data_IF_485950588053
#
_entry.id   IF_485950588053
#
_cell.length_a   1.000
_cell.length_b   1.000
_cell.length_c   1.000
_cell.angle_alpha   90.00
_cell.angle_beta   90.00
_cell.angle_gamma   90.00
#
_symmetry.space_group_name_H-M   'P 1'
#
loop_
_entity.id
_entity.type
_entity.pdbx_description
1 polymer ?
#
# COMPACT_ATOMS: atom_id res chain seq x y z
N UNK A 1 -3.25 6.88 6.76
CA UNK A 1 -1.78 6.38 7.75
C UNK A 1 -1.19 7.26 6.92
N UNK A 2 -0.32 7.54 7.53
CA UNK A 2 1.19 8.34 7.53
C UNK A 2 2.18 8.08 8.39
N UNK A 3 3.37 7.54 7.80
CA UNK A 3 4.80 7.03 8.01
C UNK A 3 5.46 8.28 8.29
N UNK A 4 5.35 8.17 9.57
CA UNK A 4 6.80 9.22 9.87
C UNK A 4 8.56 8.40 10.03
N UNK A 5 8.95 8.64 9.29
CA UNK A 5 10.47 7.26 9.09
C UNK A 5 11.12 8.22 10.50
N UNK A 6 11.96 7.74 11.15
CA UNK A 6 13.14 7.80 11.89
C UNK A 6 14.07 7.16 12.08
N UNK A 7 15.34 7.70 10.71
CA UNK A 7 16.12 6.27 10.43
C UNK A 7 17.13 6.22 11.21
N UNK A 8 17.44 6.94 12.30
CA UNK A 8 19.02 7.37 12.95
C UNK A 8 18.58 6.70 13.92
N UNK A 9 19.28 5.44 14.35
CA UNK A 9 19.37 4.63 15.64
C UNK A 9 20.60 5.50 16.39
N UNK A 10 20.66 5.27 17.99
CA UNK A 10 21.26 5.78 19.11
C UNK A 10 21.56 4.82 19.54
N UNK A 11 22.92 4.19 19.32
CA UNK A 11 23.71 3.35 20.21
C UNK A 11 23.87 3.70 21.79
N UNK A 12 23.77 2.53 22.59
CA UNK A 12 23.55 2.76 24.22
C UNK A 12 24.45 3.50 24.88
N UNK A 13 25.50 4.05 24.27
CA UNK A 13 26.76 4.71 24.43
C UNK A 13 26.29 6.64 24.00
N UNK A 14 25.19 6.65 22.93
CA UNK A 14 25.12 7.95 22.44
C UNK A 14 23.71 8.24 23.45
N UNK A 15 23.08 7.94 24.09
CA UNK A 15 22.45 7.94 24.35
C UNK A 15 22.03 8.60 25.75
N UNK A 16 21.55 10.32 25.45
CA UNK A 16 21.48 10.54 26.35
C UNK A 16 20.60 10.55 27.31
N UNK A 17 20.40 9.72 28.98
CA UNK A 17 19.36 9.77 29.47
C UNK A 17 19.00 10.95 30.42
N UNK A 18 19.98 11.99 30.33
CA UNK A 18 19.54 13.49 31.04
C UNK A 18 18.18 14.47 30.41
N UNK A 19 18.54 14.63 28.98
CA UNK A 19 17.47 15.28 28.16
C UNK A 19 16.39 14.93 28.57
N UNK A 20 15.73 14.27 29.13
CA UNK A 20 13.98 14.58 29.41
C UNK A 20 13.94 15.71 30.83
N UNK A 21 15.09 15.36 31.72
CA UNK A 21 15.36 16.46 32.61
C UNK A 21 16.00 17.88 32.13
N UNK A 22 16.77 17.78 31.42
CA UNK A 22 17.37 19.12 30.98
C UNK A 22 15.97 19.81 30.51
N UNK A 23 15.10 18.89 29.68
CA UNK A 23 14.02 20.41 28.61
C UNK A 23 12.88 19.77 29.75
N UNK A 24 12.64 19.62 31.12
CA UNK A 24 11.92 20.23 32.21
C UNK A 24 12.30 21.05 32.77
N UNK A 25 13.80 22.16 32.65
CA UNK A 25 14.12 23.14 32.77
C UNK A 25 13.71 24.56 32.73
N UNK A 26 13.16 25.28 33.37
CA UNK A 26 12.05 26.85 33.47
C UNK A 26 12.67 27.35 31.88
N UNK A 27 14.08 27.56 32.33
CA UNK A 27 14.92 28.03 30.77
C UNK A 27 14.77 27.27 29.59
N UNK A 28 14.42 26.49 29.53
CA UNK A 28 14.42 25.51 28.46
C UNK A 28 12.48 25.26 27.68
N UNK A 29 11.92 25.17 28.80
CA UNK A 29 10.64 25.16 28.59
C UNK A 29 10.04 26.32 28.01
N UNK A 30 10.64 27.61 28.25
CA UNK A 30 10.68 28.52 27.30
C UNK A 30 10.87 28.68 25.96
N UNK A 31 12.35 28.37 25.87
CA UNK A 31 12.91 28.32 24.47
C UNK A 31 11.51 26.81 23.79
N UNK A 32 11.44 26.03 24.42
CA UNK A 32 10.56 25.08 23.53
C UNK A 32 9.06 25.33 23.09
N UNK A 33 8.76 26.18 24.29
CA UNK A 33 6.89 26.76 23.75
C UNK A 33 7.07 28.09 22.77
N UNK A 34 8.75 28.66 22.69
CA UNK A 34 8.50 30.09 21.66
C UNK A 34 8.65 28.87 20.38
N UNK A 35 9.70 27.66 20.48
CA UNK A 35 9.36 27.01 19.08
C UNK A 35 8.21 26.46 18.71
N UNK A 36 7.07 25.87 19.38
CA UNK A 36 6.13 25.84 19.06
C UNK A 36 5.22 26.58 18.71
N UNK A 37 5.49 27.63 19.05
CA UNK A 37 4.28 29.39 18.53
C UNK A 37 4.80 29.46 17.21
N UNK A 38 5.84 29.27 17.24
CA UNK A 38 6.67 29.64 15.70
C UNK A 38 6.16 28.25 14.43
N UNK A 39 6.11 27.19 15.22
CA UNK A 39 5.64 25.68 14.42
C UNK A 39 4.11 26.26 13.91
N UNK A 40 2.80 26.57 15.02
CA UNK A 40 1.69 26.69 15.08
C UNK A 40 1.25 28.33 14.01
N UNK A 41 2.35 28.94 13.62
CA UNK A 41 2.53 30.35 13.15
C UNK A 41 2.41 30.17 11.48
N UNK A 42 4.16 29.27 11.59
CA UNK A 42 4.18 28.52 9.99
C UNK A 42 2.72 27.34 9.79
N UNK A 43 2.13 26.72 10.33
CA UNK A 43 1.05 25.86 9.98
C UNK A 43 -0.52 26.40 9.78
N UNK A 44 -0.57 27.77 10.17
CA UNK A 44 -1.48 28.50 9.68
C UNK A 44 -1.28 29.35 9.01
N UNK A 45 -0.10 29.77 8.48
CA UNK A 45 0.02 30.48 7.25
C UNK A 45 0.08 29.62 5.84
N UNK A 46 0.47 28.65 6.19
CA UNK A 46 1.09 27.54 4.97
C UNK A 46 0.40 26.16 4.80
N UNK A 47 -0.50 26.09 5.63
CA UNK A 47 -1.15 24.64 6.39
C UNK A 47 -0.17 23.54 6.46
N UNK A 48 -0.48 22.38 6.87
CA UNK A 48 0.09 21.44 7.36
C UNK A 48 0.79 20.63 6.12
N UNK A 49 1.88 21.01 6.02
CA UNK A 49 2.79 20.19 4.84
C UNK A 49 3.16 19.20 5.26
N UNK A 50 3.07 18.04 4.17
CA UNK A 50 3.87 16.98 4.09
C UNK A 50 5.12 17.04 3.92
N UNK A 51 6.70 16.44 4.42
CA UNK A 51 7.75 16.48 4.23
C UNK A 51 7.62 15.50 3.07
N UNK A 52 9.02 15.60 2.48
CA UNK A 52 8.82 14.46 0.99
C UNK A 52 9.40 13.21 1.32
N UNK A 53 10.21 12.88 2.37
CA UNK A 53 10.43 12.12 3.10
C UNK A 53 9.19 11.33 3.67
N UNK A 54 8.23 12.13 4.41
CA UNK A 54 7.03 11.23 4.74
C UNK A 54 6.07 10.95 3.77
N UNK A 55 6.24 11.67 2.62
CA UNK A 55 5.13 10.85 1.34
C UNK A 55 5.78 9.64 1.19
N UNK A 56 6.97 9.70 0.73
CA UNK A 56 8.26 8.56 0.49
C UNK A 56 7.96 7.64 1.35
N UNK A 57 8.20 6.93 2.40
CA UNK A 57 7.71 6.15 3.70
C UNK A 57 6.48 5.82 3.29
N UNK A 58 5.63 6.79 3.74
CA UNK A 58 4.31 6.19 3.29
C UNK A 58 3.72 5.39 2.45
N UNK A 59 4.36 5.88 1.42
CA UNK A 59 4.02 5.35 -0.08
C UNK A 59 4.67 3.99 -0.46
N UNK A 60 5.91 3.91 0.23
CA UNK A 60 6.82 2.63 0.24
C UNK A 60 5.57 1.81 1.15
N UNK A 61 5.54 2.14 2.41
CA UNK A 61 4.74 0.66 3.33
C UNK A 61 3.50 0.76 2.66
N UNK A 62 2.82 1.61 2.21
CA UNK A 62 1.36 1.25 1.13
C UNK A 62 1.63 0.21 0.12
N UNK A 63 2.51 0.30 -0.56
CA UNK A 63 2.94 -0.61 -1.79
C UNK A 63 3.18 -2.16 -1.30
N UNK A 64 4.35 -1.95 -0.23
CA UNK A 64 4.92 -3.04 0.42
C UNK A 64 3.47 -4.25 1.20
N UNK A 65 2.15 -3.07 1.30
CA UNK A 65 1.40 -3.69 2.22
C UNK A 65 0.36 -4.01 1.42
N UNK A 66 0.61 -3.31 0.05
CA UNK A 66 -0.09 -4.18 -0.42
C UNK A 66 -0.22 -5.51 -1.48
N UNK A 67 -0.82 -6.49 -1.05
CA UNK A 67 -0.65 -8.01 -1.16
C UNK A 67 -1.08 -7.92 -2.98
N UNK A 68 -2.39 -7.17 -3.42
CA UNK A 68 -2.66 -7.54 -4.77
C UNK A 68 -1.98 -6.66 -6.00
N UNK A 69 -0.83 -5.86 -4.85
CA UNK A 69 -0.39 -5.03 -6.03
C UNK A 69 0.60 -6.20 -6.41
N UNK A 70 1.75 -6.56 -5.54
CA UNK A 70 2.36 -7.74 -4.97
C UNK A 70 2.40 -8.68 -5.99
N UNK A 71 0.66 -9.38 -5.90
CA UNK A 71 0.76 -10.66 -6.55
C UNK A 71 0.32 -10.41 -8.08
N UNK A 72 0.04 -8.87 -8.90
CA UNK A 72 -0.10 -8.48 -10.09
C UNK A 72 1.11 -8.54 -10.50
N UNK A 73 2.20 -8.09 -10.41
CA UNK A 73 3.02 -7.94 -10.59
C UNK A 73 3.94 -9.05 -10.56
N UNK A 74 4.01 -10.20 -9.99
CA UNK A 74 4.88 -11.45 -10.21
C UNK A 74 4.08 -12.45 -10.76
N UNK A 75 2.44 -12.64 -10.55
CA UNK A 75 1.82 -13.48 -11.12
C UNK A 75 1.55 -13.00 -12.78
N UNK A 76 0.74 -11.72 -12.53
CA UNK A 76 -0.07 -11.46 -13.72
C UNK A 76 0.95 -10.91 -14.82
N UNK A 77 0.67 -10.81 -16.21
CA UNK A 77 1.57 -10.38 -17.39
C UNK A 77 0.73 -9.36 -18.34
N UNK A 78 0.92 -8.04 -18.49
CA UNK A 78 0.38 -7.27 -19.79
C UNK A 78 0.14 -8.16 -20.83
N UNK A 79 -1.07 -8.64 -21.17
CA UNK A 79 -1.54 -8.71 -22.36
C UNK A 79 -2.55 -8.39 -23.17
N UNK A 80 -2.50 -7.50 -23.89
CA UNK A 80 -3.97 -6.87 -24.08
C UNK A 80 -5.11 -7.34 -24.68
N UNK A 81 -4.78 -8.19 -25.35
CA UNK A 81 -5.81 -9.11 -26.20
C UNK A 81 -6.53 -9.74 -25.25
N UNK A 82 -5.97 -10.47 -24.15
CA UNK A 82 -6.30 -11.50 -23.12
C UNK A 82 -7.13 -11.29 -22.83
N UNK A 83 -8.68 -12.20 -21.98
CA UNK A 83 -9.63 -12.02 -21.54
C UNK A 83 -9.77 -13.28 -20.49
N UNK A 84 -8.97 -12.90 -18.55
CA UNK A 84 -9.05 -14.19 -17.55
C UNK A 84 -10.26 -14.31 -16.90
N UNK A 85 -10.93 -15.08 -16.75
CA UNK A 85 -12.04 -15.26 -15.68
C UNK A 85 -11.59 -15.06 -14.53
N UNK A 86 -11.98 -13.90 -13.91
CA UNK A 86 -11.30 -13.38 -12.51
C UNK A 86 -11.44 -14.59 -11.01
N UNK A 87 -12.47 -15.13 -11.42
CA UNK A 87 -12.36 -16.84 -10.41
C UNK A 87 -10.93 -17.37 -10.76
N UNK A 88 -10.43 -17.48 -11.34
CA UNK A 88 -9.07 -18.11 -12.02
C UNK A 88 -8.28 -17.33 -11.38
N UNK A 89 -7.98 -15.84 -11.51
CA UNK A 89 -7.02 -15.27 -11.06
C UNK A 89 -7.39 -15.22 -9.28
N UNK A 90 -8.55 -15.03 -8.93
CA UNK A 90 -8.81 -14.76 -7.17
C UNK A 90 -8.47 -16.57 -7.10
N UNK A 91 -8.28 -17.61 -7.79
CA UNK A 91 -7.89 -19.19 -7.32
C UNK A 91 -6.36 -19.18 -6.87
N UNK A 92 -5.62 -18.14 -8.01
CA UNK A 92 -4.38 -18.16 -8.05
C UNK A 92 -3.83 -17.41 -7.05
N UNK A 93 -4.35 -16.28 -6.54
CA UNK A 93 -3.87 -15.24 -5.39
C UNK A 93 -4.10 -15.75 -4.08
N UNK A 94 -4.95 -16.39 -3.56
CA UNK A 94 -5.22 -17.60 -2.79
C UNK A 94 -3.93 -18.35 -2.85
N UNK A 95 -3.69 -19.41 -3.82
CA UNK A 95 -2.01 -19.89 -3.62
C UNK A 95 -1.24 -19.63 -3.52
N UNK A 96 -1.41 -18.38 -3.85
CA UNK A 96 0.20 -17.39 -3.88
C UNK A 96 0.10 -16.79 -2.53
N UNK A 97 -0.84 -16.55 -1.57
CA UNK A 97 -1.37 -15.99 -0.66
C UNK A 97 -0.76 -16.92 0.29
N UNK A 98 -1.22 -18.48 0.41
CA UNK A 98 -0.81 -19.60 1.39
C UNK A 98 0.61 -19.48 0.88
N UNK A 99 1.27 -19.77 0.03
CA UNK A 99 2.96 -19.39 -0.32
C UNK A 99 3.62 -18.89 0.35
N UNK A 100 3.24 -17.26 0.09
CA UNK A 100 3.82 -16.22 1.24
C UNK A 100 3.60 -15.90 2.72
N UNK A 101 2.82 -17.14 3.12
CA UNK A 101 2.13 -17.66 4.13
C UNK A 101 1.64 -16.10 4.79
N UNK A 102 0.47 -15.40 4.05
CA UNK A 102 -0.30 -14.46 3.93
C UNK A 102 -1.95 -14.66 3.82
N UNK A 103 -2.88 -14.30 4.97
CA UNK A 103 -4.25 -14.16 4.51
C UNK A 103 -4.68 -13.37 3.18
N UNK A 104 -5.37 -14.58 2.73
CA UNK A 104 -6.24 -13.74 1.07
C UNK A 104 -7.25 -12.48 1.20
N UNK A 105 -7.59 -11.48 0.73
CA UNK A 105 -8.53 -11.00 0.87
C UNK A 105 -9.74 -11.62 0.38
N UNK A 106 -11.04 -10.98 0.74
CA UNK A 106 -12.41 -11.54 0.33
C UNK A 106 -12.21 -11.09 -1.73
N UNK A 107 -12.93 -12.15 -2.26
CA UNK A 107 -13.33 -12.19 -3.35
C UNK A 107 -13.97 -11.12 -3.74
N UNK A 108 -14.67 -10.24 -3.20
CA UNK A 108 -14.93 -8.86 -3.45
C UNK A 108 -13.95 -7.84 -3.26
N UNK A 109 -13.37 -7.93 -2.11
CA UNK A 109 -11.95 -6.97 -2.33
C UNK A 109 -11.29 -6.97 -3.29
N UNK A 110 -10.14 -8.71 -3.26
CA UNK A 110 -9.96 -8.48 -4.24
C UNK A 110 -10.45 -7.72 -5.70
N UNK A 111 -11.11 -7.98 -6.31
CA UNK A 111 -11.72 -8.15 -7.41
C UNK A 111 -11.92 -6.15 -7.36
N UNK A 112 -12.48 -5.36 -6.53
CA UNK A 112 -12.33 -3.88 -6.52
C UNK A 112 -10.64 -3.89 -6.74
N UNK A 113 -9.80 -4.21 -5.86
CA UNK A 113 -8.39 -4.03 -6.08
C UNK A 113 -7.73 -4.26 -7.11
N UNK A 114 -8.14 -5.17 -8.26
CA UNK A 114 -7.69 -5.66 -9.40
C UNK A 114 -8.65 -4.53 -10.20
N UNK A 115 -9.21 -3.66 -10.02
CA UNK A 115 -9.70 -2.70 -10.96
C UNK A 115 -8.90 -1.43 -11.15
N UNK A 116 -7.98 -1.42 -10.32
CA UNK A 116 -7.40 -0.03 -10.36
C UNK A 116 -5.89 -0.66 -11.45
N UNK A 117 -5.83 -1.83 -11.87
CA UNK A 117 -4.83 -2.80 -12.99
C UNK A 117 -5.95 -2.75 -14.24
N UNK A 118 -7.06 -3.01 -13.97
CA UNK A 118 -7.09 -3.68 -15.42
C UNK A 118 -8.90 -3.24 -15.53
N UNK A 119 -9.27 -3.01 -16.68
CA UNK A 119 -10.48 -3.16 -16.47
C UNK A 119 -11.26 -4.88 -16.33
N UNK A 120 -12.28 -4.86 -15.15
CA UNK A 120 -12.79 -5.92 -15.03
C UNK A 120 -14.36 -6.08 -15.28
N UNK A 121 -15.18 -6.74 -16.80
CA UNK A 121 -16.14 -6.71 -17.33
C UNK A 121 -16.67 -7.92 -16.94
N UNK A 122 -18.37 -7.71 -16.77
CA UNK A 122 -19.07 -9.00 -16.49
C UNK A 122 -19.80 -9.31 -18.20
N UNK A 123 -19.54 -10.86 -18.64
CA UNK A 123 -19.83 -10.59 -19.49
C UNK A 123 -21.50 -11.76 -19.46
N UNK A 124 -22.28 -12.47 -20.44
CA UNK A 124 -23.06 -13.09 -20.12
C UNK A 124 -22.95 -14.15 -20.94
N UNK A 125 -23.01 -15.96 -20.58
CA UNK A 125 -23.12 -16.16 -21.74
C UNK A 125 -24.21 -16.45 -22.57
N UNK A 126 -23.92 -16.89 -23.95
CA UNK A 126 -25.05 -16.45 -24.80
C UNK A 126 -26.10 -17.67 -25.11
N UNK A 127 -25.19 -19.01 -24.40
CA UNK A 127 -26.77 -19.60 -23.84
C UNK A 127 -26.45 -20.77 -22.06
N UNK A 128 -27.23 -20.44 -21.68
CA UNK A 128 -27.61 -21.11 -20.50
C UNK A 128 -26.70 -20.92 -19.07
N UNK A 129 -25.63 -20.49 -19.33
CA UNK A 129 -24.84 -19.94 -18.29
C UNK A 129 -24.98 -18.34 -17.19
N UNK A 130 -24.08 -19.09 -16.27
CA UNK A 130 -24.35 -17.94 -15.25
C UNK A 130 -23.15 -16.97 -15.54
N UNK A 131 -23.46 -15.78 -15.24
CA UNK A 131 -22.61 -14.44 -15.30
C UNK A 131 -20.98 -14.45 -15.18
N UNK A 132 -20.41 -14.56 -15.78
CA UNK A 132 -18.74 -14.48 -15.77
C UNK A 132 -18.11 -13.08 -15.16
N UNK A 133 -17.92 -12.82 -14.41
CA UNK A 133 -16.98 -11.75 -14.69
C UNK A 133 -15.15 -11.98 -15.49
N UNK A 134 -14.54 -11.23 -16.16
CA UNK A 134 -13.37 -11.39 -17.20
C UNK A 134 -12.63 -10.28 -16.73
N UNK A 135 -11.34 -10.63 -16.22
CA UNK A 135 -9.91 -9.35 -16.47
C UNK A 135 -9.35 -9.24 -17.92
N UNK A 136 -9.74 -7.76 -18.56
CA UNK A 136 -9.31 -7.64 -19.46
C UNK A 136 -7.68 -7.35 -19.42
N UNK A 137 -7.26 -7.49 -20.57
CA UNK A 137 -5.68 -6.96 -20.67
C UNK A 137 -4.16 -7.68 -19.49
N UNK A 138 -4.63 -8.47 -19.02
CA UNK A 138 -4.04 -9.45 -18.16
C UNK A 138 -4.20 -11.23 -18.42
N UNK A 139 -3.22 -11.74 -18.21
CA UNK A 139 -3.22 -12.96 -18.17
C UNK A 139 -1.95 -13.80 -17.01
N UNK A 140 -2.24 -14.88 -16.20
CA UNK A 140 -2.02 -15.61 -15.20
C UNK A 140 -0.38 -16.04 -15.89
N UNK A 141 0.80 -15.63 -15.79
CA UNK A 141 1.84 -16.03 -16.17
C UNK A 141 1.64 -17.56 -15.76
N UNK A 142 2.56 -18.23 -17.20
CA UNK A 142 2.44 -19.55 -17.30
C UNK A 142 1.25 -19.85 -17.54
N UNK A 143 0.23 -19.64 -17.78
CA UNK A 143 -0.94 -20.49 -18.50
C UNK A 143 -0.86 -20.36 -19.83
N UNK A 144 -1.05 -21.72 -20.65
CA UNK A 144 -1.36 -21.57 -22.10
C UNK A 144 -2.61 -20.76 -22.32
N UNK A 145 -2.34 -19.99 -23.21
CA UNK A 145 -3.41 -19.17 -24.30
C UNK A 145 -4.78 -20.33 -24.67
N UNK A 146 -5.58 -20.20 -23.92
CA UNK A 146 -7.06 -20.82 -23.89
C UNK A 146 -7.74 -20.07 -25.79
N UNK A 147 -7.27 -20.95 -26.75
CA UNK A 147 -7.25 -21.06 -28.11
C UNK A 147 -8.97 -20.54 -28.45
#
# INVERSE_FOLDING_TARGET
MVIIPFDRHFEEAEQDRTLKTEFSRPENQSAILNWLVEGYRLTMQEGLQQPAAVKVATAEYKRDSDKVTQFVEEKLEAAPLAETKTSLVYDCYRAWCSENGCYAESNRNFNQALRSFAEVVRKHPREGGGQTTMLRGYRIKGMPQAL
#
